data_IF_066439883525
#
_entry.id   IF_066439883525
#
_cell.length_a   1.000
_cell.length_b   1.000
_cell.length_c   1.000
_cell.angle_alpha   90.00
_cell.angle_beta   90.00
_cell.angle_gamma   90.00
#
_symmetry.space_group_name_H-M   'P 1'
#
loop_
_entity.id
_entity.type
_entity.pdbx_description
1 polymer ?
#
# COMPACT_ATOMS: atom_id res chain seq x y z
N UNK A 1 29.95 8.94 19.17
CA UNK A 1 29.04 8.78 20.86
C UNK A 1 27.55 8.20 20.34
N UNK A 2 26.54 9.05 20.13
CA UNK A 2 25.77 8.89 19.64
C UNK A 2 24.93 7.78 18.66
N UNK A 3 25.68 7.43 17.66
CA UNK A 3 25.26 6.66 16.89
C UNK A 3 25.73 5.30 17.17
N UNK A 4 26.46 5.32 17.83
CA UNK A 4 27.36 3.87 18.58
C UNK A 4 26.61 3.23 19.68
N UNK A 5 25.74 4.17 20.74
CA UNK A 5 24.68 4.05 21.37
C UNK A 5 23.27 3.31 20.97
N UNK A 6 22.89 4.11 19.45
CA UNK A 6 21.52 3.36 19.00
C UNK A 6 22.04 1.79 18.35
N UNK A 7 23.38 1.81 17.92
CA UNK A 7 23.49 0.47 16.88
C UNK A 7 23.85 -0.48 18.19
N UNK A 8 24.33 -0.25 19.57
CA UNK A 8 24.87 -1.15 20.49
C UNK A 8 23.33 -1.20 21.04
N UNK A 9 22.23 -0.70 21.10
CA UNK A 9 21.00 -0.99 21.48
C UNK A 9 20.36 -1.82 20.37
N UNK A 10 20.01 -1.18 19.32
CA UNK A 10 19.50 -2.40 18.10
C UNK A 10 20.22 -3.73 17.72
N UNK A 11 21.34 -3.74 17.91
CA UNK A 11 22.10 -4.74 17.83
C UNK A 11 21.81 -5.99 19.18
N UNK A 12 21.32 -5.51 20.10
CA UNK A 12 20.57 -6.22 21.26
C UNK A 12 22.03 -6.65 22.78
N UNK A 13 22.99 -5.38 22.36
CA UNK A 13 24.04 -5.75 23.32
C UNK A 13 24.09 -5.88 24.87
N UNK A 14 22.47 -5.37 25.74
CA UNK A 14 21.91 -4.88 26.92
C UNK A 14 20.92 -4.27 26.38
N UNK A 15 20.09 -3.75 27.97
CA UNK A 15 18.78 -3.13 27.99
C UNK A 15 19.04 -1.53 27.56
N UNK A 16 18.15 -0.89 27.31
CA UNK A 16 18.47 0.82 27.57
C UNK A 16 19.24 1.42 28.67
N UNK A 17 18.92 1.11 29.92
CA UNK A 17 19.39 1.35 30.93
C UNK A 17 21.32 1.41 30.90
N UNK A 18 21.67 -0.27 30.68
CA UNK A 18 22.86 -1.08 30.45
C UNK A 18 23.88 0.02 29.86
N UNK A 19 23.25 0.20 28.34
CA UNK A 19 23.71 1.37 27.35
C UNK A 19 23.88 2.56 27.58
N UNK A 20 22.84 3.10 28.20
CA UNK A 20 22.93 4.51 28.69
C UNK A 20 24.18 4.95 30.12
N UNK A 21 24.24 3.66 30.70
CA UNK A 21 25.44 3.61 31.84
C UNK A 21 26.76 3.10 30.90
N UNK A 22 27.04 2.73 29.71
CA UNK A 22 28.01 2.38 28.91
C UNK A 22 28.39 3.32 28.28
N UNK A 23 27.56 4.27 27.69
CA UNK A 23 28.03 5.45 27.17
C UNK A 23 28.11 6.56 27.93
N UNK A 24 27.62 6.87 28.95
CA UNK A 24 27.64 7.61 29.64
C UNK A 24 26.89 9.24 29.45
N UNK A 25 25.30 8.03 29.21
CA UNK A 25 24.05 8.91 28.76
C UNK A 25 23.60 8.99 30.12
N UNK A 26 22.85 10.16 30.84
CA UNK A 26 22.62 10.58 31.73
C UNK A 26 21.21 10.05 31.73
N UNK A 27 20.46 9.88 31.05
CA UNK A 27 18.92 9.99 30.88
C UNK A 27 18.66 8.53 29.77
N UNK A 28 17.84 7.90 30.08
CA UNK A 28 17.54 6.54 29.14
C UNK A 28 16.47 7.19 28.08
N UNK A 29 15.57 8.51 28.19
CA UNK A 29 15.13 9.17 27.31
C UNK A 29 15.45 9.95 26.56
N UNK A 30 16.91 10.15 26.44
CA UNK A 30 17.83 10.45 25.70
C UNK A 30 18.26 8.93 24.24
N UNK A 31 18.37 8.39 25.00
CA UNK A 31 18.68 7.15 24.01
C UNK A 31 17.41 6.91 23.30
N UNK A 32 16.50 6.78 24.03
CA UNK A 32 14.93 6.25 23.36
C UNK A 32 14.92 7.87 22.29
N UNK A 33 14.86 8.98 22.28
CA UNK A 33 15.07 9.60 20.96
C UNK A 33 15.81 9.23 20.32
N UNK A 34 16.89 9.10 20.58
CA UNK A 34 17.98 8.99 19.56
C UNK A 34 17.59 7.36 18.67
N UNK A 35 17.08 6.98 19.47
CA UNK A 35 16.52 5.25 18.82
C UNK A 35 15.48 5.74 17.99
N UNK A 36 14.37 6.46 18.49
CA UNK A 36 12.70 7.39 17.68
C UNK A 36 13.43 7.59 16.63
N UNK A 37 14.10 8.66 16.44
CA UNK A 37 14.71 9.13 15.47
C UNK A 37 15.65 8.89 14.13
N UNK A 38 15.92 7.35 15.06
CA UNK A 38 17.28 6.47 13.84
C UNK A 38 15.98 6.03 13.23
N UNK A 39 15.02 4.95 13.86
CA UNK A 39 13.89 4.68 13.09
C UNK A 39 12.67 5.30 12.59
N UNK A 40 12.81 6.57 13.06
CA UNK A 40 11.88 7.10 12.34
C UNK A 40 12.36 7.31 10.51
N UNK A 41 11.68 7.20 9.97
CA UNK A 41 11.92 7.77 7.96
C UNK A 41 12.34 9.40 7.76
N UNK A 42 12.86 9.72 8.77
CA UNK A 42 13.35 10.96 8.92
C UNK A 42 14.67 11.28 8.35
N UNK A 43 15.12 9.99 7.29
CA UNK A 43 16.67 9.82 6.68
C UNK A 43 16.17 10.74 5.45
N UNK A 44 16.74 12.47 5.24
CA UNK A 44 17.10 13.19 4.07
C UNK A 44 18.11 11.86 3.37
N UNK A 45 17.79 11.06 2.85
CA UNK A 45 18.16 10.11 1.21
C UNK A 45 17.63 10.76 0.87
N UNK A 46 18.70 12.37 -0.06
CA UNK A 46 19.04 12.60 -1.38
C UNK A 46 17.37 12.57 -1.58
N UNK A 47 16.86 14.02 -1.47
CA UNK A 47 16.96 15.09 -2.14
C UNK A 47 15.31 14.64 -2.43
N UNK A 48 14.26 13.89 -2.19
CA UNK A 48 12.72 13.80 -2.15
C UNK A 48 12.34 13.41 -0.84
N UNK A 49 11.19 14.35 -0.46
CA UNK A 49 10.74 14.19 0.96
C UNK A 49 9.82 12.73 0.44
N UNK A 50 9.84 11.84 1.39
CA UNK A 50 9.29 10.76 1.35
C UNK A 50 7.68 11.89 1.56
N UNK A 51 6.92 11.59 0.84
CA UNK A 51 5.40 12.40 1.27
C UNK A 51 4.82 10.57 2.31
N UNK A 52 4.90 10.74 3.23
CA UNK A 52 4.61 10.02 3.98
C UNK A 52 3.18 10.10 4.23
N UNK A 53 2.23 11.39 4.44
CA UNK A 53 1.39 12.13 4.59
C UNK A 53 0.54 12.28 3.09
N UNK A 54 0.35 11.51 2.32
CA UNK A 54 -0.68 12.06 1.49
C UNK A 54 -1.97 12.50 1.62
N UNK A 55 -2.35 13.74 0.94
CA UNK A 55 -3.89 14.28 1.35
C UNK A 55 -4.42 13.50 1.27
N UNK A 56 -5.21 13.92 2.52
CA UNK A 56 -6.61 13.22 2.49
C UNK A 56 -7.91 13.51 1.58
N UNK A 57 -8.09 12.48 1.23
CA UNK A 57 -9.49 12.96 0.00
C UNK A 57 -10.65 12.32 0.44
N UNK A 58 -11.34 13.12 0.33
CA UNK A 58 -12.81 12.40 0.48
C UNK A 58 -13.91 11.48 -0.45
N UNK A 59 -14.89 10.76 0.05
CA UNK A 59 -15.12 10.03 -0.97
C UNK A 59 -15.40 10.51 -2.31
N UNK A 60 -16.44 11.74 -2.10
CA UNK A 60 -17.00 12.50 -3.30
C UNK A 60 -15.67 12.44 -4.24
N UNK A 61 -14.38 13.69 -4.07
CA UNK A 61 -13.13 13.69 -4.59
C UNK A 61 -12.77 12.34 -5.07
N UNK A 62 -12.71 11.37 -4.25
CA UNK A 62 -12.34 10.41 -5.03
C UNK A 62 -13.07 9.68 -6.27
N UNK A 63 -14.31 9.89 -6.97
CA UNK A 63 -15.17 9.63 -7.72
C UNK A 63 -14.72 10.48 -8.48
N UNK A 64 -14.76 11.73 -8.25
CA UNK A 64 -14.29 12.89 -9.10
C UNK A 64 -13.26 12.60 -9.78
N UNK A 65 -11.68 12.47 -8.82
CA UNK A 65 -10.68 11.30 -9.29
C UNK A 65 -10.20 10.72 -10.55
N UNK A 66 -11.25 9.30 -10.00
CA UNK A 66 -11.00 8.61 -11.34
C UNK A 66 -11.76 8.60 -12.43
N UNK A 67 -13.64 9.85 -12.34
CA UNK A 67 -14.02 10.19 -13.64
C UNK A 67 -12.65 10.84 -14.29
N UNK A 68 -12.30 11.23 -13.93
CA UNK A 68 -10.96 12.19 -14.38
C UNK A 68 -10.14 11.16 -15.06
N UNK A 69 -9.24 10.49 -14.50
CA UNK A 69 -8.68 9.56 -14.84
C UNK A 69 -8.57 8.64 -15.82
N UNK A 70 -10.23 7.81 -16.06
CA UNK A 70 -10.47 7.30 -16.66
C UNK A 70 -10.52 7.81 -18.53
N UNK A 71 -11.06 9.51 -17.81
CA UNK A 71 -11.57 10.70 -19.23
C UNK A 71 -10.07 10.81 -19.70
N UNK A 72 -8.91 10.56 -19.34
CA UNK A 72 -7.84 10.95 -20.09
C UNK A 72 -7.20 9.65 -19.92
N UNK A 73 -7.53 8.51 -20.47
CA UNK A 73 -6.82 7.45 -20.64
C UNK A 73 -5.97 6.93 -19.47
N UNK A 74 -6.20 7.05 -18.56
CA UNK A 74 -5.70 6.02 -17.47
C UNK A 74 -4.46 7.06 -16.97
N UNK A 75 -4.29 8.62 -17.27
CA UNK A 75 -3.10 9.01 -17.18
C UNK A 75 -2.96 9.67 -15.85
N UNK A 76 -2.53 8.65 -15.32
CA UNK A 76 -1.83 9.02 -13.46
C UNK A 76 -1.33 9.99 -13.24
N UNK A 77 -0.26 10.27 -14.06
CA UNK A 77 0.48 11.45 -13.74
C UNK A 77 -0.10 12.90 -13.79
N UNK A 78 -0.80 13.19 -14.90
CA UNK A 78 -1.89 14.33 -14.92
C UNK A 78 -2.57 14.29 -13.75
N UNK A 79 -3.31 13.50 -13.27
CA UNK A 79 -4.48 13.00 -12.36
C UNK A 79 -3.79 13.70 -11.48
N UNK A 80 -2.41 12.80 -10.83
CA UNK A 80 -1.91 13.27 -9.75
C UNK A 80 -1.84 14.64 -9.35
N UNK A 81 -1.32 15.52 -10.42
CA UNK A 81 -0.98 16.90 -10.74
C UNK A 81 -2.08 17.79 -9.96
N UNK A 82 -3.47 17.20 -11.15
CA UNK A 82 -4.82 17.94 -10.68
C UNK A 82 -5.18 18.21 -9.92
N UNK A 83 -5.29 16.87 -8.75
CA UNK A 83 -5.69 17.00 -7.52
C UNK A 83 -4.73 17.25 -6.60
N UNK A 84 -3.82 17.23 -6.70
CA UNK A 84 -2.52 17.32 -5.75
C UNK A 84 -2.37 15.69 -4.81
N UNK A 85 -2.56 14.96 -5.32
CA UNK A 85 -2.43 13.47 -4.67
C UNK A 85 -1.11 12.75 -5.19
N UNK A 86 -0.88 11.89 -4.50
CA UNK A 86 0.31 10.94 -5.03
C UNK A 86 -0.24 10.40 -6.04
N UNK A 87 0.66 10.01 -7.07
CA UNK A 87 0.31 9.31 -8.28
C UNK A 87 0.02 7.25 -7.86
N UNK A 88 0.21 7.44 -7.08
CA UNK A 88 0.06 6.02 -6.14
C UNK A 88 -1.21 6.19 -5.94
N UNK A 89 -1.70 7.21 -5.25
CA UNK A 89 -3.48 7.32 -5.01
C UNK A 89 -4.21 7.36 -6.27
N UNK A 90 -3.60 8.03 -7.41
CA UNK A 90 -4.57 8.18 -8.44
C UNK A 90 -4.86 6.56 -9.11
N UNK A 91 -3.67 6.13 -9.40
CA UNK A 91 -3.61 4.76 -9.64
C UNK A 91 -4.34 3.75 -8.92
N UNK A 92 -4.35 3.53 -7.51
CA UNK A 92 -5.24 2.82 -6.97
C UNK A 92 -6.76 3.49 -6.45
N UNK A 93 -7.30 4.40 -6.81
CA UNK A 93 -8.38 4.74 -7.01
C UNK A 93 -9.03 3.76 -8.08
N UNK A 94 -8.47 4.45 -9.33
CA UNK A 94 -9.31 4.21 -10.36
C UNK A 94 -8.83 2.63 -10.48
N UNK A 95 -8.03 1.77 -10.28
CA UNK A 95 -8.20 0.40 -10.11
C UNK A 95 -8.82 -0.30 -9.21
N UNK A 96 -9.57 0.36 -8.17
CA UNK A 96 -10.34 0.09 -7.23
C UNK A 96 -11.76 -0.05 -7.43
N UNK A 97 -12.19 1.28 -8.28
CA UNK A 97 -13.33 1.45 -9.10
C UNK A 97 -13.10 0.41 -10.45
N UNK A 98 -12.34 0.19 -11.09
CA UNK A 98 -12.63 -0.78 -12.02
C UNK A 98 -12.86 -2.35 -11.87
N UNK A 99 -12.59 -2.20 -10.78
CA UNK A 99 -12.93 -4.01 -10.31
C UNK A 99 -14.23 -4.04 -9.26
N UNK A 100 -14.46 -2.75 -8.94
CA UNK A 100 -15.58 -2.86 -7.73
C UNK A 100 -16.70 -1.82 -8.03
N UNK A 101 -16.57 -0.77 -8.34
CA UNK A 101 -17.09 0.23 -9.00
C UNK A 101 -17.25 1.60 -7.52
N UNK A 102 -17.97 2.45 -7.75
CA UNK A 102 -17.79 3.36 -7.04
C UNK A 102 -17.57 2.61 -5.24
N UNK A 103 -18.13 1.85 -5.14
CA UNK A 103 -17.86 1.06 -3.79
C UNK A 103 -16.29 0.67 -3.28
N UNK A 104 -16.12 0.44 -4.33
CA UNK A 104 -14.36 0.19 -4.23
C UNK A 104 -13.79 1.19 -3.60
N UNK A 105 -13.90 2.57 -3.72
CA UNK A 105 -13.58 3.72 -3.32
C UNK A 105 -13.93 3.85 -1.85
N UNK A 106 -14.81 3.52 -1.16
CA UNK A 106 -15.04 3.61 0.03
C UNK A 106 -14.24 3.14 1.05
N UNK A 107 -13.61 3.59 2.20
CA UNK A 107 -12.71 2.83 2.71
C UNK A 107 -13.53 2.33 4.11
N UNK A 108 -13.06 0.90 3.96
CA UNK A 108 -13.31 -0.17 4.83
C UNK A 108 -13.14 -0.66 5.47
N UNK A 109 -11.57 -0.13 6.60
CA UNK A 109 -10.77 -0.41 7.23
C UNK A 109 -11.59 -0.37 8.57
N UNK A 110 -11.68 -1.55 9.28
CA UNK A 110 -11.99 -1.38 10.55
C UNK A 110 -13.97 -1.64 10.36
N UNK A 111 -14.45 -1.78 9.11
CA UNK A 111 -15.97 -2.05 9.26
C UNK A 111 -16.42 -3.02 8.65
N UNK A 112 -15.49 -3.83 8.31
CA UNK A 112 -16.24 -5.51 7.39
C UNK A 112 -17.47 -5.79 8.21
N UNK A 113 -18.79 -5.57 7.27
CA UNK A 113 -20.21 -6.26 7.80
C UNK A 113 -19.76 -8.20 7.28
N UNK A 114 -20.73 -8.78 8.92
CA UNK A 114 -21.18 -10.22 8.34
C UNK A 114 -21.57 -10.36 7.47
N UNK A 115 -21.16 -11.97 6.55
CA UNK A 115 -22.31 -12.49 6.04
C UNK A 115 -24.09 -11.82 6.12
N UNK A 116 -24.21 -12.39 7.59
CA UNK A 116 -25.77 -12.29 7.57
C UNK A 116 -26.30 -10.90 7.13
N UNK A 117 -24.89 -9.98 7.82
CA UNK A 117 -25.05 -8.53 8.16
C UNK A 117 -25.52 -7.66 6.51
N UNK A 118 -24.71 -8.70 4.90
CA UNK A 118 -24.59 -7.88 4.36
C UNK A 118 -26.35 -8.05 3.17
N UNK A 119 -26.64 -6.89 2.85
CA UNK A 119 -27.79 -6.96 1.70
C UNK A 119 -27.47 -7.46 0.56
N UNK A 120 -28.66 -8.45 -0.23
CA UNK A 120 -28.32 -9.23 -1.15
C UNK A 120 -28.01 -8.56 -2.48
N UNK A 121 -27.86 -7.23 -2.75
CA UNK A 121 -27.12 -6.64 -3.47
C UNK A 121 -25.61 -6.55 -3.21
N UNK A 122 -25.42 -6.67 -2.13
CA UNK A 122 -23.65 -6.92 -1.15
C UNK A 122 -23.25 -8.76 -1.61
N UNK A 123 -24.17 -9.29 -1.27
CA UNK A 123 -24.05 -10.46 -1.66
C UNK A 123 -23.89 -11.22 -3.05
N UNK A 124 -24.45 -10.61 -4.35
CA UNK A 124 -24.65 -10.98 -5.01
C UNK A 124 -23.01 -10.22 -5.57
N UNK A 125 -22.53 -8.89 -5.63
CA UNK A 125 -21.57 -8.31 -5.63
C UNK A 125 -20.35 -9.10 -5.30
N UNK A 126 -20.26 -9.91 -4.34
CA UNK A 126 -19.14 -10.35 -3.54
C UNK A 126 -18.93 -11.95 -4.84
N UNK A 127 -20.12 -12.41 -4.65
CA UNK A 127 -20.23 -13.63 -5.56
C UNK A 127 -19.53 -13.26 -6.95
N UNK A 128 -20.01 -12.21 -8.20
CA UNK A 128 -19.56 -11.75 -8.88
C UNK A 128 -17.62 -11.52 -8.65
N UNK A 129 -17.50 -10.80 -7.65
CA UNK A 129 -16.12 -10.94 -7.61
C UNK A 129 -14.89 -12.38 -7.53
N UNK A 130 -15.75 -13.21 -7.05
CA UNK A 130 -14.95 -14.57 -7.23
C UNK A 130 -14.72 -15.06 -7.95
N UNK A 131 -16.32 -15.20 -8.50
CA UNK A 131 -16.37 -15.80 -10.23
C UNK A 131 -15.75 -15.10 -11.32
N UNK A 132 -15.39 -14.24 -11.27
CA UNK A 132 -14.34 -13.14 -12.14
C UNK A 132 -12.54 -13.36 -11.69
N UNK A 133 -12.63 -13.56 -10.43
CA UNK A 133 -11.37 -14.40 -10.37
C UNK A 133 -10.93 -15.78 -10.72
N UNK A 134 -12.06 -16.48 -10.46
CA UNK A 134 -11.74 -17.60 -10.88
C UNK A 134 -11.86 -18.13 -12.36
N UNK A 135 -12.00 -17.29 -13.14
CA UNK A 135 -12.18 -16.95 -14.71
C UNK A 135 -11.19 -17.04 -14.96
N UNK A 136 -10.57 -15.75 -14.42
CA UNK A 136 -8.98 -15.55 -14.63
C UNK A 136 -8.42 -16.26 -14.25
N UNK A 137 -8.18 -17.10 -13.41
CA UNK A 137 -7.19 -17.93 -13.50
C UNK A 137 -7.81 -19.03 -13.81
N UNK A 138 -8.22 -19.69 -14.43
CA UNK A 138 -8.90 -20.32 -15.40
C UNK A 138 -8.28 -19.74 -16.71
N UNK A 139 -8.15 -19.24 -17.28
CA UNK A 139 -7.82 -17.81 -18.44
C UNK A 139 -6.32 -18.61 -18.36
N UNK A 140 -5.65 -17.79 -17.45
CA UNK A 140 -4.38 -17.98 -17.36
C UNK A 140 -4.12 -19.17 -17.36
N UNK A 141 -4.77 -20.19 -16.75
CA UNK A 141 -4.51 -21.49 -17.27
C UNK A 141 -4.41 -22.58 -18.41
N UNK A 142 -5.38 -21.74 -19.15
CA UNK A 142 -5.66 -22.14 -20.64
C UNK A 142 -4.18 -21.45 -21.42
N UNK A 143 -4.04 -20.20 -21.28
CA UNK A 143 -2.80 -19.39 -21.68
C UNK A 143 -1.65 -20.31 -21.65
N UNK A 144 -1.40 -20.70 -20.67
CA UNK A 144 0.01 -21.20 -19.76
C UNK A 144 -0.13 -22.90 -20.83
N UNK A 145 -0.98 -23.88 -20.56
CA UNK A 145 -1.44 -25.14 -20.93
C UNK A 145 -1.04 -24.85 -23.03
N UNK A 146 -1.81 -23.97 -23.52
CA UNK A 146 -0.99 -23.47 -25.19
C UNK A 146 0.30 -22.79 -25.15
N UNK A 147 0.83 -22.36 -24.28
CA UNK A 147 1.99 -22.21 -24.31
C UNK A 147 3.27 -23.28 -24.64
N UNK A 148 3.14 -24.42 -23.73
CA UNK A 148 3.95 -25.58 -23.22
C UNK A 148 3.83 -26.54 -24.45
N UNK A 149 2.31 -26.68 -25.49
CA UNK A 149 1.97 -27.26 -26.21
C UNK A 149 3.10 -26.63 -27.65
N UNK A 150 2.63 -25.24 -27.79
CA UNK A 150 3.65 -24.70 -28.91
C UNK A 150 5.26 -24.96 -28.28
N UNK A 151 5.70 -25.03 -27.24
CA UNK A 151 6.97 -25.44 -26.85
C UNK A 151 7.75 -26.87 -27.42
N UNK A 152 6.63 -27.86 -26.80
CA UNK A 152 7.17 -29.10 -27.37
C UNK A 152 6.50 -29.36 -29.04
N UNK A 153 5.75 -28.50 -29.46
CA UNK A 153 6.04 -28.81 -30.89
C UNK A 153 7.15 -27.94 -31.95
N UNK A 154 7.78 -27.34 -31.33
CA UNK A 154 9.01 -26.62 -31.57
C UNK A 154 10.31 -27.19 -31.33
N UNK A 155 10.39 -28.68 -29.88
CA UNK A 155 11.82 -29.17 -29.54
C UNK A 155 12.06 -30.53 -30.56
N UNK A 156 10.68 -30.86 -30.69
CA UNK A 156 10.40 -32.40 -31.22
C UNK A 156 10.67 -32.16 -32.87
#
# INVERSE_FOLDING_TARGET
QKEAAVFDYLSGKGSLRDICARHKISDAQILRRWIMKYNSHDKETGGRAIMTKGRKTTFEERVEIVQYCIKHSHNYSETAKKFHISYQQARSYTIRYEENGVDGLQDKRGKRKSPEEMTEVEKLRAEVRLLRAEKRRAEIEISFLKKLEEIERRGG
#
